data_IF_370214183074
#
_entry.id   IF_370214183074
#
_cell.length_a   1.000
_cell.length_b   1.000
_cell.length_c   1.000
_cell.angle_alpha   90.00
_cell.angle_beta   90.00
_cell.angle_gamma   90.00
#
_symmetry.space_group_name_H-M   'P 1'
#
loop_
_entity.id
_entity.type
_entity.pdbx_description
1 polymer ?
#
# COMPACT_ATOMS: atom_id res chain seq x y z
N UNK A 1 11.34 20.54 -48.15
CA UNK A 1 11.89 20.11 -46.98
C UNK A 1 11.75 21.45 -46.23
N UNK A 2 11.17 21.12 -44.78
CA UNK A 2 11.36 21.74 -43.15
C UNK A 2 10.08 21.09 -42.06
N UNK A 3 9.06 20.62 -43.08
CA UNK A 3 7.83 19.99 -41.95
C UNK A 3 8.46 18.70 -40.74
N UNK A 4 9.50 18.00 -41.30
CA UNK A 4 9.55 16.86 -40.47
C UNK A 4 10.88 17.00 -39.16
N UNK A 5 11.30 18.28 -39.09
CA UNK A 5 11.59 18.60 -37.55
C UNK A 5 10.69 18.97 -36.33
N UNK A 6 9.54 19.43 -36.42
CA UNK A 6 9.03 20.00 -35.78
C UNK A 6 8.24 18.89 -34.89
N UNK A 7 8.38 17.89 -35.39
CA UNK A 7 7.80 16.09 -34.93
C UNK A 7 9.03 15.66 -34.03
N UNK A 8 9.76 15.88 -34.25
CA UNK A 8 11.05 14.79 -33.40
C UNK A 8 11.22 15.71 -31.54
N UNK A 9 10.41 16.81 -31.04
CA UNK A 9 10.58 17.61 -30.33
C UNK A 9 9.73 17.46 -28.87
N UNK A 10 8.89 16.83 -29.11
CA UNK A 10 7.43 15.96 -28.55
C UNK A 10 7.72 14.53 -27.13
N UNK A 11 8.86 13.86 -27.93
CA UNK A 11 9.22 13.13 -27.20
C UNK A 11 9.89 12.97 -26.23
N UNK A 12 10.26 14.16 -25.37
CA UNK A 12 10.72 14.22 -24.03
C UNK A 12 9.15 13.88 -22.82
N UNK A 13 9.06 12.47 -22.59
CA UNK A 13 8.27 11.41 -22.14
C UNK A 13 8.59 12.07 -20.48
N UNK A 14 8.16 12.77 -19.71
CA UNK A 14 8.78 13.05 -18.27
C UNK A 14 8.50 11.48 -17.51
N UNK A 15 9.63 11.02 -17.36
CA UNK A 15 9.92 9.59 -16.72
C UNK A 15 9.76 10.82 -15.14
N UNK A 16 8.73 9.97 -14.64
CA UNK A 16 8.59 10.43 -13.46
C UNK A 16 9.26 9.63 -12.65
N UNK A 17 9.76 9.84 -12.01
CA UNK A 17 11.51 8.95 -11.33
C UNK A 17 10.20 8.74 -10.18
N UNK A 18 9.88 7.39 -9.85
CA UNK A 18 9.43 6.84 -8.78
C UNK A 18 10.30 7.48 -7.24
N UNK A 19 10.78 8.72 -6.47
CA UNK A 19 11.06 8.46 -5.34
C UNK A 19 10.58 7.97 -4.64
N UNK A 20 11.57 6.69 -4.45
CA UNK A 20 11.41 5.54 -3.04
C UNK A 20 11.85 6.15 -1.72
N UNK A 21 10.01 6.52 -1.40
CA UNK A 21 10.64 7.03 0.08
C UNK A 21 10.70 6.03 1.43
N UNK A 22 11.06 4.95 2.00
CA UNK A 22 11.05 4.43 3.05
C UNK A 22 9.61 4.21 3.69
N UNK A 23 8.79 3.50 4.59
CA UNK A 23 7.86 3.18 4.88
C UNK A 23 7.75 4.10 5.90
N UNK A 24 6.18 4.91 6.10
CA UNK A 24 6.23 5.87 7.05
C UNK A 24 6.25 5.24 8.51
N UNK A 25 7.02 5.42 9.05
CA UNK A 25 6.77 4.88 10.51
C UNK A 25 5.53 4.58 11.67
N UNK A 26 4.67 5.80 11.05
CA UNK A 26 3.24 5.40 11.53
C UNK A 26 2.26 4.25 10.98
N UNK A 27 3.17 3.92 9.14
CA UNK A 27 2.11 2.91 8.36
C UNK A 27 2.16 1.12 9.03
N UNK A 28 3.88 1.38 9.79
CA UNK A 28 4.45 0.41 10.03
C UNK A 28 3.40 0.19 11.35
N UNK A 29 3.56 1.20 11.97
CA UNK A 29 2.68 0.74 13.44
C UNK A 29 1.40 0.35 13.44
N UNK A 30 0.76 0.61 12.47
CA UNK A 30 -0.86 0.61 12.42
C UNK A 30 -0.51 -0.89 12.16
N UNK A 31 -0.16 -1.70 10.49
CA UNK A 31 0.18 -2.80 10.09
C UNK A 31 0.27 -3.43 11.51
N UNK A 32 1.27 -3.35 11.99
CA UNK A 32 2.09 -4.19 13.26
C UNK A 32 0.38 -4.27 14.19
N UNK A 33 -0.47 -3.42 14.46
CA UNK A 33 -1.48 -2.99 15.13
C UNK A 33 -2.55 -3.71 14.70
N UNK A 34 -2.70 -3.77 13.26
CA UNK A 34 -3.55 -4.79 12.53
C UNK A 34 -3.64 -6.09 13.17
N UNK A 35 -2.16 -6.62 12.33
CA UNK A 35 -1.97 -8.02 12.11
C UNK A 35 -1.28 -8.47 13.51
N UNK A 36 -0.93 -7.93 14.46
CA UNK A 36 -0.40 -8.45 15.87
C UNK A 36 0.70 -8.96 15.35
N UNK A 37 1.36 -8.70 14.29
CA UNK A 37 2.94 -9.10 13.21
C UNK A 37 3.78 -8.23 13.49
N UNK A 38 5.40 -8.27 13.37
CA UNK A 38 6.23 -7.35 13.29
C UNK A 38 6.31 -6.93 11.74
N UNK A 39 6.42 -5.98 11.02
CA UNK A 39 6.26 -5.74 9.87
C UNK A 39 7.55 -4.98 9.13
N UNK A 40 8.29 -5.35 8.62
CA UNK A 40 9.82 -5.20 8.11
C UNK A 40 9.30 -4.45 6.56
N UNK A 41 8.71 -3.75 6.54
CA UNK A 41 8.88 -3.12 4.58
C UNK A 41 9.83 -2.85 3.25
N UNK A 42 9.41 -3.80 2.11
CA UNK A 42 10.23 -3.95 1.49
C UNK A 42 10.89 -3.24 0.96
N UNK A 43 10.64 -1.84 0.46
CA UNK A 43 10.70 -0.38 -0.61
C UNK A 43 9.69 -0.25 -0.67
N UNK A 44 8.92 0.98 -0.20
CA UNK A 44 7.95 1.79 -0.66
C UNK A 44 7.55 2.53 -2.29
N UNK A 45 6.54 2.50 -2.94
CA UNK A 45 6.60 2.89 -4.03
C UNK A 45 5.28 3.99 -3.87
N UNK A 46 5.81 4.74 -4.30
CA UNK A 46 5.49 6.01 -5.52
C UNK A 46 4.31 6.96 -4.24
N UNK A 47 4.12 8.16 -4.02
CA UNK A 47 3.59 9.23 -4.20
C UNK A 47 2.26 9.60 -3.28
N UNK A 48 1.83 9.14 -2.16
CA UNK A 48 1.00 9.50 -0.98
C UNK A 48 1.27 10.67 -0.40
N UNK A 49 0.18 11.25 -0.36
CA UNK A 49 0.27 12.77 0.36
C UNK A 49 0.34 12.20 1.80
N UNK A 50 1.06 13.14 2.38
CA UNK A 50 1.13 13.17 4.22
C UNK A 50 -0.28 13.11 4.56
N UNK A 51 -1.06 14.06 4.18
CA UNK A 51 -2.20 13.61 4.26
C UNK A 51 -3.37 12.60 4.13
N UNK A 52 -3.08 11.42 3.83
CA UNK A 52 -3.57 10.05 3.62
C UNK A 52 -2.63 9.69 4.22
N UNK A 53 -2.02 9.28 4.88
CA UNK A 53 -1.09 8.57 5.70
C UNK A 53 -1.75 9.06 7.13
N UNK A 54 -1.98 10.76 7.39
CA UNK A 54 -2.58 10.97 8.59
C UNK A 54 -3.98 10.47 8.74
N UNK A 55 -4.59 10.35 7.64
CA UNK A 55 -6.29 9.79 7.85
C UNK A 55 -6.18 8.44 8.56
N UNK A 56 -5.74 7.62 7.51
CA UNK A 56 -5.73 6.07 7.76
C UNK A 56 -4.91 5.97 9.17
N UNK A 57 -3.81 6.66 9.68
CA UNK A 57 -3.09 6.13 10.56
C UNK A 57 -3.62 7.26 11.87
N UNK A 58 -4.95 7.43 11.68
CA UNK A 58 -5.42 7.80 13.42
C UNK A 58 -6.92 7.02 13.47
N UNK A 59 -7.14 6.82 12.42
CA UNK A 59 -8.25 5.68 12.63
C UNK A 59 -8.24 4.30 13.69
N UNK A 60 -8.72 4.47 14.69
CA UNK A 60 -8.65 2.87 16.11
C UNK A 60 -8.42 1.54 15.17
N UNK A 61 -7.90 0.81 15.19
CA UNK A 61 -8.10 -0.36 15.09
C UNK A 61 -9.55 -0.99 14.79
N UNK A 62 -9.99 -1.35 16.14
CA UNK A 62 -11.30 -1.38 15.81
C UNK A 62 -12.23 -0.67 14.69
N UNK A 63 -11.75 0.10 14.40
CA UNK A 63 -12.42 0.61 13.14
C UNK A 63 -12.26 -0.23 11.63
N UNK A 64 -11.40 -1.23 11.88
CA UNK A 64 -11.20 -1.97 10.42
C UNK A 64 -11.90 -3.40 10.63
N UNK A 65 -12.20 -3.92 9.29
CA UNK A 65 -13.47 -5.02 9.62
C UNK A 65 -12.69 -6.12 10.16
N UNK A 66 -13.51 -7.25 10.18
CA UNK A 66 -12.81 -8.18 10.81
C UNK A 66 -11.97 -9.00 9.61
N UNK A 67 -10.84 -9.92 9.60
CA UNK A 67 -10.27 -10.70 9.34
C UNK A 67 -11.18 -11.42 7.86
N UNK A 68 -11.16 -11.21 6.89
CA UNK A 68 -12.09 -11.95 5.63
C UNK A 68 -10.59 -12.72 4.71
N UNK A 69 -10.89 -14.09 5.18
CA UNK A 69 -10.31 -15.20 4.48
C UNK A 69 -10.87 -15.85 3.18
N UNK A 70 -10.72 -15.52 1.80
CA UNK A 70 -11.16 -16.19 0.74
C UNK A 70 -11.07 -17.24 0.50
N UNK A 71 -9.49 -17.18 1.19
CA UNK A 71 -8.71 -18.52 0.78
C UNK A 71 -7.42 -18.60 1.74
N UNK A 72 -6.83 -20.09 1.99
CA UNK A 72 -5.57 -20.34 2.75
C UNK A 72 -4.87 -19.49 2.82
N UNK A 73 -4.47 -18.52 1.48
CA UNK A 73 -3.18 -18.04 0.88
C UNK A 73 -3.74 -16.55 1.19
N UNK A 74 -4.74 -16.39 1.29
CA UNK A 74 -5.28 -14.59 1.20
C UNK A 74 -6.38 -14.17 2.10
N UNK A 75 -5.80 -13.10 3.09
CA UNK A 75 -6.27 -12.81 3.88
C UNK A 75 -6.85 -11.38 3.92
N UNK A 76 -7.54 -9.99 3.88
CA UNK A 76 -7.80 -9.19 3.74
C UNK A 76 -8.73 -8.19 4.92
N UNK A 77 -8.33 -6.90 5.02
CA UNK A 77 -9.14 -6.09 6.02
C UNK A 77 -9.15 -4.73 5.31
N UNK A 78 -10.58 -4.91 5.44
CA UNK A 78 -10.85 -2.91 4.92
C UNK A 78 -11.09 -2.14 6.13
N UNK A 79 -11.13 -0.91 5.60
CA UNK A 79 -11.47 0.53 6.40
C UNK A 79 -11.85 1.40 5.86
N UNK A 80 -13.05 2.09 5.85
CA UNK A 80 -13.77 3.24 5.49
C UNK A 80 -13.65 4.42 6.31
N UNK A 81 -13.34 5.18 5.32
CA UNK A 81 -13.38 6.87 5.71
C UNK A 81 -13.71 7.56 4.76
N UNK A 82 -14.84 8.18 5.21
CA UNK A 82 -15.80 9.33 4.22
C UNK A 82 -15.81 8.65 3.01
N UNK A 83 -15.34 9.40 1.83
CA UNK A 83 -14.88 8.77 0.81
C UNK A 83 -13.90 8.11 0.54
N UNK A 84 -12.60 7.58 0.68
CA UNK A 84 -11.48 7.24 0.95
C UNK A 84 -11.89 5.71 1.47
N UNK A 85 -11.11 4.82 0.74
CA UNK A 85 -11.22 3.10 1.43
C UNK A 85 -9.68 2.78 1.38
N UNK A 86 -9.59 1.85 2.14
CA UNK A 86 -8.20 0.89 2.12
C UNK A 86 -8.47 -0.62 2.79
N UNK A 87 -7.30 -0.96 2.24
CA UNK A 87 -7.21 -2.57 2.42
C UNK A 87 -6.04 -2.52 2.81
N UNK A 88 -5.82 -3.46 3.78
CA UNK A 88 -4.67 -3.94 3.95
C UNK A 88 -4.63 -5.97 3.23
N UNK A 89 -4.29 -6.19 2.65
CA UNK A 89 -4.44 -7.30 2.19
C UNK A 89 -3.18 -8.46 2.64
N UNK A 90 -3.29 -9.38 3.36
CA UNK A 90 -1.91 -10.64 3.73
C UNK A 90 -1.91 -11.57 2.81
N UNK A 91 -1.32 -12.07 1.85
CA UNK A 91 -0.88 -13.00 1.35
C UNK A 91 0.52 -13.86 1.47
N UNK A 92 -0.18 -14.81 2.07
CA UNK A 92 1.16 -15.94 1.96
C UNK A 92 1.01 -17.12 1.08
N UNK A 93 2.04 -16.76 -0.15
CA UNK A 93 2.56 -18.16 -1.20
C UNK A 93 3.00 -18.99 -0.65
N UNK A 94 2.71 -20.35 -0.91
CA UNK A 94 2.82 -21.42 -0.17
C UNK A 94 4.80 -21.61 -0.57
N UNK A 95 5.35 -21.05 -1.29
CA UNK A 95 6.85 -20.95 -1.46
C UNK A 95 7.48 -19.92 -0.86
N UNK A 96 6.96 -18.96 -0.24
CA UNK A 96 7.66 -18.36 0.44
C UNK A 96 7.49 -18.45 2.11
N UNK A 97 8.67 -18.16 2.42
CA UNK A 97 8.88 -18.21 3.68
C UNK A 97 8.33 -17.22 5.06
N UNK A 98 7.58 -16.09 4.15
CA UNK A 98 6.81 -14.94 5.25
C UNK A 98 5.79 -14.34 4.41
N UNK A 99 4.46 -14.10 5.17
CA UNK A 99 3.09 -13.80 4.66
C UNK A 99 3.75 -11.95 4.46
N UNK A 100 3.21 -11.32 3.28
CA UNK A 100 3.40 -10.23 2.52
C UNK A 100 2.17 -9.34 2.93
N UNK A 101 2.45 -8.83 3.59
CA UNK A 101 1.15 -7.53 4.16
C UNK A 101 1.61 -6.22 2.86
N UNK A 102 0.34 -6.31 2.48
CA UNK A 102 0.04 -4.39 1.06
C UNK A 102 -0.69 -3.94 1.55
N UNK A 103 -1.07 -2.85 2.29
CA UNK A 103 -1.58 -1.61 2.33
C UNK A 103 -1.93 -1.03 1.28
N UNK A 104 -3.24 -0.93 1.08
CA UNK A 104 -4.04 -0.42 -0.62
C UNK A 104 -4.70 1.11 0.05
N UNK A 105 -4.70 2.27 -1.40
CA UNK A 105 -5.77 3.21 -0.52
C UNK A 105 -6.24 3.51 -1.99
N UNK A 106 -7.72 3.40 -1.89
CA UNK A 106 -8.39 3.39 -3.16
C UNK A 106 -9.08 4.91 -2.84
N UNK A 107 -8.66 5.48 -4.01
CA UNK A 107 -9.90 7.18 -3.77
C UNK A 107 -11.15 6.56 -4.58
N UNK A 108 -11.40 5.72 -5.35
CA UNK A 108 -12.68 5.65 -5.29
C UNK A 108 -12.80 3.90 -5.33
N UNK A 109 -13.94 3.05 -5.24
CA UNK A 109 -14.29 1.89 -5.48
C UNK A 109 -13.43 1.20 -6.30
N UNK A 110 -13.39 2.08 -7.60
CA UNK A 110 -13.00 1.27 -9.20
C UNK A 110 -12.10 2.09 -9.64
N UNK A 111 -11.36 2.70 -8.69
CA UNK A 111 -9.88 3.20 -9.38
C UNK A 111 -8.80 2.25 -8.71
N UNK A 112 -7.97 1.93 -9.61
CA UNK A 112 -6.67 0.71 -9.25
C UNK A 112 -5.73 1.32 -7.87
N UNK A 113 -5.61 0.42 -7.04
CA UNK A 113 -5.50 1.18 -5.78
C UNK A 113 -3.69 1.87 -5.68
N UNK A 114 -3.62 2.33 -4.78
CA UNK A 114 -2.16 3.11 -4.59
C UNK A 114 -1.47 2.53 -3.30
N UNK A 115 -0.35 1.93 -3.74
CA UNK A 115 0.20 1.17 -2.67
C UNK A 115 0.59 1.99 -1.68
N UNK A 116 0.06 2.14 -0.47
CA UNK A 116 0.95 2.64 0.58
C UNK A 116 2.04 2.22 1.34
N UNK A 117 1.92 0.34 1.66
CA UNK A 117 3.02 0.15 2.12
C UNK A 117 2.97 -1.29 1.52
N UNK A 118 4.36 -2.22 1.45
CA UNK A 118 4.13 -2.93 1.50
C UNK A 118 5.35 -3.93 2.17
N UNK A 119 5.45 -5.48 2.75
CA UNK A 119 6.21 -5.97 3.60
C UNK A 119 5.81 -7.06 3.97
N UNK A 120 6.84 -7.88 4.83
CA UNK A 120 6.90 -8.97 5.38
C UNK A 120 6.60 -9.04 6.55
N UNK A 121 5.70 -9.89 6.96
CA UNK A 121 5.21 -10.59 8.44
C UNK A 121 5.89 -11.42 8.96
N UNK A 122 6.57 -11.09 10.09
CA UNK A 122 6.82 -11.83 11.00
C UNK A 122 6.28 -12.07 12.54
N UNK A 123 6.16 -13.29 12.98
CA UNK A 123 5.88 -13.38 13.91
C UNK A 123 6.32 -12.46 15.14
N UNK A 124 6.24 -11.90 16.03
CA UNK A 124 6.59 -11.27 17.40
C UNK A 124 7.01 -12.34 18.13
N UNK A 125 8.25 -12.10 18.30
CA UNK A 125 8.92 -12.78 19.45
C UNK A 125 8.38 -12.06 21.13
N UNK A 126 7.44 -13.27 21.69
CA UNK A 126 7.39 -13.07 22.98
C UNK A 126 8.38 -12.94 23.49
#
# INVERSE_FOLDING_TARGET
MNRLLLLLGMLLTSTAYAQTKMASPALVKLIEGITSKTFTPDTTVAGLSDEAIAVVTKEPIANWSLPQTPSPQLSYQNLIVGKQSYRLVVVKNPQASLPVATLLHYTTAEDKPTIMARGTLQPKKE
#
